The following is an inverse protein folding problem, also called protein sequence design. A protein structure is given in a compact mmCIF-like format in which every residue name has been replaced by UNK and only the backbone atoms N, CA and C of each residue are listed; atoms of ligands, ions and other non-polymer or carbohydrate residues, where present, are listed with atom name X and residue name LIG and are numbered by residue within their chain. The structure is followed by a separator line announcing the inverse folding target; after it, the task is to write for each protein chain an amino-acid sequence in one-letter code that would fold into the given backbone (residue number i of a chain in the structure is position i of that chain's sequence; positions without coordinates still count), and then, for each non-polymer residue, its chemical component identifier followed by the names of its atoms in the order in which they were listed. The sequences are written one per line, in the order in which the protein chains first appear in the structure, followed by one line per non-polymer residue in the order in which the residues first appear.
data_IF_959730540834
#
_entry.id   IF_959730540834
#
_cell.length_a   1.000
_cell.length_b   1.000
_cell.length_c   1.000
_cell.angle_alpha   90.00
_cell.angle_beta   90.00
_cell.angle_gamma   90.00
#
_symmetry.space_group_name_H-M   'P 1'
#
loop_
_entity.id
_entity.type
_entity.pdbx_description
1 polymer ?
#
# COMPACT_ATOMS: atom_id res chain seq x y z
N UNK A 1 -4.70 1.71 18.98
CA UNK A 1 -3.55 2.18 17.90
C UNK A 1 -4.83 3.06 17.55
N UNK A 2 -3.68 3.92 16.78
CA UNK A 2 -4.24 5.21 15.90
C UNK A 2 -4.09 4.95 14.24
N UNK A 3 -5.63 5.08 13.89
CA UNK A 3 -5.88 4.70 12.55
C UNK A 3 -4.91 6.22 12.18
N UNK A 4 -4.46 6.08 10.68
CA UNK A 4 -3.67 7.18 9.99
C UNK A 4 -3.99 7.42 8.82
N UNK A 5 -5.04 6.80 8.17
CA UNK A 5 -5.44 6.68 6.77
C UNK A 5 -5.27 5.68 5.81
N UNK A 6 -5.87 5.67 4.99
CA UNK A 6 -5.42 4.54 3.48
C UNK A 6 -4.90 5.12 2.55
N UNK A 7 -3.86 4.20 2.24
CA UNK A 7 -2.64 4.66 0.68
C UNK A 7 -3.02 3.43 0.10
N UNK A 8 -2.91 4.14 -1.10
CA UNK A 8 -2.98 3.91 -2.83
C UNK A 8 -2.03 4.25 -3.87
N UNK A 9 -0.86 3.40 -3.50
CA UNK A 9 0.89 3.92 -4.08
C UNK A 9 0.95 2.79 -5.33
N UNK A 10 1.38 3.09 -6.24
CA UNK A 10 2.96 2.53 -7.12
C UNK A 10 4.05 2.07 -6.28
N UNK A 11 4.91 1.18 -7.09
CA UNK A 11 5.79 1.01 -6.61
C UNK A 11 6.55 0.22 -7.04
N UNK A 12 7.74 -0.39 -6.72
CA UNK A 12 8.46 -1.89 -6.91
C UNK A 12 8.99 -2.44 -5.89
N UNK A 13 8.40 -4.31 -6.37
CA UNK A 13 8.40 -5.45 -5.16
C UNK A 13 9.80 -6.22 -5.83
N UNK A 14 10.09 -6.23 -4.80
CA UNK A 14 11.70 -7.18 -4.67
C UNK A 14 12.92 -6.71 -5.22
N UNK A 15 13.07 -4.81 -5.91
CA UNK A 15 14.19 -4.76 -6.19
C UNK A 15 14.53 -4.69 -8.02
N UNK A 16 13.95 -5.63 -8.00
CA UNK A 16 13.59 -5.80 -9.53
C UNK A 16 12.26 -5.30 -9.93
N UNK A 17 12.49 -4.53 -10.20
CA UNK A 17 11.46 -3.18 -11.13
C UNK A 17 9.87 -3.57 -11.47
N UNK A 18 9.45 -4.52 -10.55
CA UNK A 18 7.93 -5.18 -11.16
C UNK A 18 7.17 -3.93 -10.37
N UNK A 19 6.29 -3.25 -11.08
CA UNK A 19 5.45 -2.28 -10.92
C UNK A 19 4.15 -2.79 -10.66
N UNK A 20 3.98 -2.53 -8.99
CA UNK A 20 2.81 -2.92 -8.12
C UNK A 20 1.96 -2.19 -7.46
N UNK A 21 0.88 -2.70 -7.46
CA UNK A 21 -0.10 -1.22 -6.99
C UNK A 21 -0.46 -1.58 -5.50
N UNK A 22 -0.17 -0.79 -4.59
CA UNK A 22 -0.45 -1.13 -3.31
C UNK A 22 -1.09 -0.37 -2.73
N UNK A 23 -2.51 -1.12 -1.88
CA UNK A 23 -2.91 -0.46 -1.03
C UNK A 23 -3.78 -1.41 -0.15
N UNK A 24 -2.99 0.27 1.17
CA UNK A 24 -3.08 -0.32 2.59
C UNK A 24 -4.09 0.27 3.47
N UNK A 25 -4.79 -0.18 4.42
CA UNK A 25 -4.70 0.63 5.73
C UNK A 25 -3.76 0.84 6.94
N UNK A 26 -3.24 2.48 7.06
CA UNK A 26 -1.90 2.30 8.01
C UNK A 26 -2.84 2.84 9.50
N UNK A 27 -1.84 2.13 10.41
CA UNK A 27 -2.18 2.20 11.48
C UNK A 27 -0.91 2.41 12.72
N UNK A 28 -0.64 3.62 13.27
CA UNK A 28 0.29 3.64 14.50
C UNK A 28 0.44 2.45 15.45
N UNK A 29 1.23 1.80 15.80
CA UNK A 29 1.58 1.31 17.10
C UNK A 29 2.20 2.59 18.07
N UNK A 30 2.21 1.52 19.55
CA UNK A 30 2.64 2.59 20.48
C UNK A 30 3.97 2.33 20.06
N UNK A 31 4.98 2.94 20.35
CA UNK A 31 6.62 2.96 20.23
C UNK A 31 6.76 3.87 18.47
N UNK A 32 6.04 4.37 17.70
CA UNK A 32 6.57 4.85 16.42
C UNK A 32 6.78 4.10 15.29
N UNK A 33 5.86 2.94 15.73
CA UNK A 33 5.87 1.80 14.62
C UNK A 33 4.88 1.78 14.07
N UNK A 34 4.58 1.47 12.41
CA UNK A 34 3.58 1.16 12.10
C UNK A 34 3.25 0.13 11.29
N UNK A 35 1.90 -0.42 11.62
CA UNK A 35 1.55 -1.75 10.65
C UNK A 35 0.39 -1.28 9.75
N UNK A 36 0.43 -1.47 8.42
CA UNK A 36 -0.35 -1.65 7.81
C UNK A 36 -0.59 -2.53 7.16
N UNK A 37 -2.35 -2.61 6.35
CA UNK A 37 -2.76 -3.83 6.42
C UNK A 37 -3.46 -3.96 4.78
N UNK A 38 -3.71 -4.28 3.67
CA UNK A 38 -4.53 -4.39 2.90
C UNK A 38 -4.16 -5.15 1.55
N UNK A 39 -4.16 -5.27 0.34
CA UNK A 39 -3.82 -5.77 -0.76
C UNK A 39 -2.83 -5.08 -1.77
N UNK A 40 -1.95 -6.12 -2.45
CA UNK A 40 -1.28 -5.87 -3.34
C UNK A 40 -1.64 -5.78 -4.83
N UNK A 41 -1.47 -5.31 -5.86
CA UNK A 41 -1.84 -5.55 -6.98
C UNK A 41 -0.14 -6.05 -7.85
N UNK A 42 -0.02 -7.52 -8.31
CA UNK A 42 0.98 -7.62 -8.72
C UNK A 42 0.85 -9.26 -9.59
N UNK A 43 2.21 -8.87 -10.80
CA UNK A 43 2.25 -10.15 -11.43
C UNK A 43 2.51 -11.95 -10.88
N UNK A 44 2.27 -12.57 -11.01
CA UNK A 44 2.54 -13.64 -10.45
C UNK A 44 3.99 -14.41 -10.00
N UNK A 45 5.15 -13.73 -10.48
CA UNK A 45 6.18 -14.00 -10.46
C UNK A 45 6.60 -13.02 -9.57
N UNK A 46 6.12 -11.66 -8.94
CA UNK A 46 6.43 -11.32 -8.49
C UNK A 46 5.85 -11.75 -6.81
N UNK A 47 4.26 -12.13 -7.11
CA UNK A 47 3.67 -12.79 -5.78
C UNK A 47 4.84 -14.21 -5.34
N UNK A 48 5.29 -14.55 -6.07
CA UNK A 48 6.53 -15.58 -5.94
C UNK A 48 7.14 -15.26 -5.56
N UNK A 49 7.52 -14.12 -5.12
CA UNK A 49 8.80 -13.45 -3.81
C UNK A 49 8.27 -13.91 -2.24
N UNK A 50 6.78 -13.71 -2.33
CA UNK A 50 5.93 -14.12 -0.94
C UNK A 50 6.32 -15.64 -0.26
N UNK A 51 6.74 -16.66 -1.46
CA UNK A 51 7.05 -18.26 -1.16
C UNK A 51 7.56 -18.16 0.14
N UNK A 52 6.82 -19.09 0.99
CA UNK A 52 8.37 -19.64 2.06
C UNK A 52 7.65 -18.62 3.14
N UNK A 53 7.19 -17.33 3.08
CA UNK A 53 6.60 -16.61 4.20
C UNK A 53 7.71 -15.71 4.16
N UNK A 54 8.17 -15.45 3.46
CA UNK A 54 9.38 -14.24 3.55
C UNK A 54 8.84 -12.79 3.27
N UNK A 55 9.57 -12.23 3.48
CA UNK A 55 8.69 -10.48 4.19
C UNK A 55 9.83 -10.14 2.48
N UNK A 56 9.27 -9.13 2.05
CA UNK A 56 9.27 -8.72 0.70
C UNK A 56 9.81 -7.15 0.80
N UNK A 57 10.85 -6.58 -0.06
CA UNK A 57 11.01 -5.28 -0.03
C UNK A 57 9.96 -4.33 -1.03
N UNK A 58 9.52 -3.47 -1.02
CA UNK A 58 8.75 -2.53 -1.67
C UNK A 58 8.95 -1.13 -1.61
N UNK A 59 9.84 -0.52 -2.32
CA UNK A 59 10.00 0.72 -2.69
C UNK A 59 8.81 1.55 -3.28
N UNK A 60 7.71 2.61 -2.70
CA UNK A 60 7.26 3.39 -3.52
C UNK A 60 7.91 4.58 -4.18
N UNK A 61 7.41 4.87 -5.13
CA UNK A 61 7.63 6.03 -6.35
C UNK A 61 8.55 6.96 -5.56
N UNK A 62 7.95 7.34 -4.39
CA UNK A 62 8.91 9.04 -3.74
C UNK A 62 9.46 8.51 -3.11
N UNK A 63 10.13 6.67 -3.03
CA UNK A 63 11.43 6.38 -1.96
C UNK A 63 11.37 6.06 -0.96
N UNK A 64 10.04 5.94 -0.40
CA UNK A 64 10.00 4.62 0.78
C UNK A 64 9.82 3.32 0.79
N UNK A 65 10.51 3.02 1.62
CA UNK A 65 10.77 1.38 1.96
C UNK A 65 9.79 0.91 3.01
N UNK A 66 9.23 0.17 1.91
CA UNK A 66 8.29 -0.71 3.01
C UNK A 66 8.57 -2.32 2.86
N UNK A 67 8.37 -2.84 4.37
CA UNK A 67 8.64 -4.79 4.33
C UNK A 67 7.19 -5.34 4.07
N UNK A 68 6.75 -5.53 3.46
CA UNK A 68 5.51 -6.47 3.00
C UNK A 68 5.82 -8.40 3.17
N UNK A 69 4.86 -8.27 4.07
CA UNK A 69 4.39 -9.99 4.44
C UNK A 69 3.05 -10.34 4.07
N UNK A 70 2.62 -11.32 3.66
CA UNK A 70 1.64 -11.95 3.11
C UNK A 70 0.53 -11.83 4.29
N UNK A 71 -0.18 -11.51 4.63
CA UNK A 71 -1.65 -11.48 5.64
C UNK A 71 -1.80 -12.84 5.91
N UNK A 72 -1.83 -13.76 4.85
CA UNK A 72 -1.98 -15.28 5.49
C UNK A 72 -0.96 -15.87 4.38
N UNK A 73 -0.53 -16.51 5.64
CA UNK A 73 0.63 -17.69 4.80
C UNK A 73 0.09 -19.21 4.49
N UNK A 74 -0.92 -19.43 4.56
CA UNK A 74 -1.40 -20.59 4.21
C UNK A 74 -2.32 -20.33 2.94
N UNK A 75 -3.09 -19.34 2.52
CA UNK A 75 -3.37 -19.22 1.04
C UNK A 75 -2.43 -18.29 0.26
N UNK A 76 -2.14 -19.06 -0.62
CA UNK A 76 -0.90 -18.21 -1.59
C UNK A 76 -1.90 -17.53 -2.37
N UNK A 77 -1.62 -16.47 -2.67
CA UNK A 77 -2.72 -15.93 -3.81
C UNK A 77 -3.22 -16.09 -5.13
N UNK A 78 -4.20 -16.57 -5.48
CA UNK A 78 -4.28 -17.26 -6.98
C UNK A 78 -5.36 -15.75 -7.64
N UNK A 79 -4.56 -15.61 -8.41
CA UNK A 79 -4.50 -14.19 -9.74
C UNK A 79 -3.30 -13.22 -8.85
N UNK A 80 -3.23 -12.09 -9.82
CA UNK A 80 -2.99 -10.81 -9.47
C UNK A 80 -3.10 -10.38 -8.14
N UNK A 81 -3.52 -10.83 -7.11
CA UNK A 81 -4.15 -9.71 -6.17
C UNK A 81 -3.59 -10.39 -4.42
N UNK A 82 -2.59 -10.22 -3.64
CA UNK A 82 -2.61 -10.70 -2.28
C UNK A 82 -2.63 -10.15 -1.55
N UNK A 83 -3.24 -10.50 -0.32
CA UNK A 83 -3.52 -9.52 0.93
C UNK A 83 -2.01 -9.82 1.79
N UNK A 84 -1.55 -8.05 2.38
CA UNK A 84 -0.35 -7.94 2.71
C UNK A 84 -0.28 -7.56 3.83
N UNK A 85 0.57 -7.45 4.73
CA UNK A 85 1.19 -6.51 5.81
C UNK A 85 2.22 -5.96 5.73
N UNK A 86 2.12 -4.44 5.94
CA UNK A 86 3.34 -3.92 5.55
C UNK A 86 3.83 -2.97 7.02
N UNK A 87 5.39 -2.79 7.05
CA UNK A 87 5.78 -2.50 8.59
C UNK A 87 6.68 -1.64 7.92
N UNK A 88 7.42 -0.55 8.54
CA UNK A 88 8.06 -0.13 7.72
C UNK A 88 8.21 1.58 8.24
N UNK A 89 9.56 2.45 7.81
CA UNK A 89 9.55 4.04 8.44
C UNK A 89 7.71 4.43 6.92
N UNK A 90 7.20 5.50 7.94
CA UNK A 90 6.45 6.33 7.10
C UNK A 90 7.41 7.48 6.43
N UNK A 91 6.73 7.98 5.45
CA UNK A 91 7.28 9.84 5.02
C UNK A 91 6.91 10.24 6.49
N UNK A 92 8.02 11.27 6.65
CA UNK A 92 7.73 12.33 7.39
C UNK A 92 6.54 12.96 7.52
N UNK A 93 5.53 12.74 8.79
CA UNK A 93 4.67 14.13 8.43
C UNK A 93 4.87 15.02 8.06
N UNK A 94 4.60 15.56 7.18
CA UNK A 94 4.61 17.39 7.43
C UNK A 94 3.59 17.79 7.24
N UNK A 95 2.77 18.49 8.34
CA UNK A 95 1.69 19.05 8.81
C UNK A 95 0.47 18.61 8.83
N UNK A 96 0.57 17.24 10.01
CA UNK A 96 -0.18 16.14 10.33
C UNK A 96 -1.60 15.32 9.78
N UNK A 97 -1.20 16.03 8.22
CA UNK A 97 -1.80 15.06 7.32
C UNK A 97 -0.37 14.25 6.63
N UNK A 98 -0.65 12.56 6.93
CA UNK A 98 0.32 11.73 5.95
C UNK A 98 0.36 12.78 4.61
N UNK A 99 1.83 12.81 3.97
CA UNK A 99 1.41 13.16 2.58
C UNK A 99 0.98 12.26 1.58
N UNK A 100 0.36 11.67 2.01
CA UNK A 100 -0.56 10.17 1.52
C UNK A 100 -1.72 10.90 0.85
N UNK A 101 -2.03 11.07 -0.43
CA UNK A 101 -3.46 11.74 -0.69
C UNK A 101 -4.50 11.23 -0.07
N UNK A 102 -5.30 12.30 0.27
CA UNK A 102 -6.83 11.66 0.50
C UNK A 102 -7.50 10.98 -0.65
N UNK A 103 -7.95 9.76 0.03
CA UNK A 103 -9.15 9.37 -0.65
C UNK A 103 -9.77 9.98 -1.52
N UNK A 104 -9.53 10.13 -2.45
CA UNK A 104 -10.51 11.18 -3.50
C UNK A 104 -11.79 11.65 -3.14
N UNK A 105 -13.30 12.43 -2.59
CA UNK A 105 -14.30 11.88 -2.43
C UNK A 105 -14.95 11.12 -3.75
N UNK A 106 -15.07 10.24 -3.13
CA UNK A 106 -15.97 9.21 -3.98
C UNK A 106 -17.60 10.30 -4.29
N UNK A 107 -17.38 11.03 -5.66
CA UNK A 107 -18.37 11.46 -6.52
C UNK A 107 -19.49 12.35 -5.78
N UNK A 108 -19.04 13.45 -6.36
CA UNK A 108 -20.92 13.87 -7.38
C UNK A 108 -20.35 14.11 -8.79
N UNK A 109 -20.74 13.62 -9.66
CA UNK A 109 -20.86 13.95 -11.12
C UNK A 109 -21.67 14.78 -10.89
N UNK A 110 -22.01 15.73 -12.40
CA UNK A 110 -23.17 16.40 -13.18
C UNK A 110 -23.65 17.34 -12.39
N UNK A 111 -23.48 18.76 -13.01
CA UNK A 111 -23.98 19.09 -14.09
C UNK A 111 -23.61 20.38 -14.48
N UNK A 112 -22.90 20.65 -15.72
CA UNK A 112 -22.74 22.04 -16.15
C UNK A 112 -23.81 21.85 -17.12
N UNK A 113 -24.93 22.39 -17.71
CA UNK A 113 -24.94 23.90 -18.30
C UNK A 113 -25.24 25.30 -18.25
N UNK A 114 -24.90 26.45 -18.96
CA UNK A 114 -24.22 27.43 -20.15
C UNK A 114 -24.90 28.72 -20.18
N UNK A 115 -23.83 29.31 -20.22
CA UNK A 115 -23.96 30.91 -20.53
C UNK A 115 -25.43 31.42 -21.00
N UNK A 116 -26.13 32.33 -20.96
CA UNK A 116 -26.37 33.34 -21.50
C UNK A 116 -25.88 34.60 -21.05
#
# INVERSE_FOLDING_TARGET
MKYLGRINRRGVLGGDSIASLLEIECYEQKGGHITASGEIEACDSALALFHGGAKVAFVTADGHALSLALADTKTMPDGAVAQVVATGDLPVMKNGLLGWSEPAPRSAATKAPAAL
#
